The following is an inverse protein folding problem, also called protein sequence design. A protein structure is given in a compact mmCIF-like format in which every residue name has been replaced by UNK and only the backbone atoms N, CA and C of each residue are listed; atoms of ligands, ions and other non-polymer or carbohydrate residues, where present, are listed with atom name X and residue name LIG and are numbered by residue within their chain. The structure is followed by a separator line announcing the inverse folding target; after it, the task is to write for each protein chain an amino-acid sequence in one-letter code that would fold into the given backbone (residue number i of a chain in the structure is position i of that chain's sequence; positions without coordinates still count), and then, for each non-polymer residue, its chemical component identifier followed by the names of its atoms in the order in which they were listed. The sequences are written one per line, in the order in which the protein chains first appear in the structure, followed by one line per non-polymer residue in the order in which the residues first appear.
data_IF_261205112597
#
_entry.id   IF_261205112597
#
_cell.length_a   1.000
_cell.length_b   1.000
_cell.length_c   1.000
_cell.angle_alpha   90.00
_cell.angle_beta   90.00
_cell.angle_gamma   90.00
#
_symmetry.space_group_name_H-M   'P 1'
#
loop_
_entity.id
_entity.type
_entity.pdbx_description
1 polymer ?
#
# COMPACT_ATOMS: atom_id res chain seq x y z
N UNK A 1 -4.79 -7.70 -16.83
CA UNK A 1 -5.23 -7.04 -15.75
C UNK A 1 -4.00 -5.84 -15.53
N UNK A 2 -5.11 -5.50 -14.50
CA UNK A 2 -4.76 -4.03 -14.50
C UNK A 2 -3.37 -3.65 -13.51
N UNK A 3 -1.98 -2.94 -14.05
CA UNK A 3 -0.95 -2.66 -13.40
C UNK A 3 -1.56 -2.07 -12.29
N UNK A 4 -2.29 -1.48 -11.67
CA UNK A 4 -2.48 -0.88 -10.61
C UNK A 4 -3.15 -1.67 -9.29
N UNK A 5 -3.96 -2.88 -9.48
CA UNK A 5 -4.34 -3.91 -8.90
C UNK A 5 -2.91 -4.64 -8.37
N UNK A 6 -1.91 -5.11 -9.63
CA UNK A 6 -0.74 -5.36 -9.09
C UNK A 6 0.06 -4.94 -8.44
N UNK A 7 0.26 -3.28 -8.60
CA UNK A 7 0.64 -2.56 -7.55
C UNK A 7 0.06 -3.11 -6.18
N UNK A 8 -1.43 -3.10 -5.86
CA UNK A 8 -1.50 -3.18 -4.95
C UNK A 8 -1.64 -4.04 -4.36
N UNK A 9 -1.31 -5.59 -4.77
CA UNK A 9 -0.75 -6.82 -4.54
C UNK A 9 0.49 -7.15 -3.85
N UNK A 10 1.66 -6.02 -4.58
CA UNK A 10 2.41 -5.78 -4.22
C UNK A 10 2.92 -5.39 -2.97
N UNK A 11 2.14 -4.15 -2.67
CA UNK A 11 2.06 -3.49 -1.52
C UNK A 11 1.40 -4.42 -0.38
N UNK A 12 0.66 -4.97 -0.75
CA UNK A 12 0.09 -5.97 0.24
C UNK A 12 0.57 -7.14 0.82
N UNK A 13 1.90 -7.39 -0.11
CA UNK A 13 2.87 -8.78 0.58
C UNK A 13 3.94 -7.56 1.26
N UNK A 14 4.19 -6.22 1.42
CA UNK A 14 5.11 -5.83 2.31
C UNK A 14 4.07 -5.29 3.79
N UNK A 15 2.67 -5.62 3.81
CA UNK A 15 1.88 -5.62 5.16
C UNK A 15 3.23 -6.57 6.47
N UNK A 16 3.24 -5.67 7.83
CA UNK A 16 3.25 -6.45 8.73
C UNK A 16 2.83 -7.70 8.68
N UNK A 17 3.88 -8.29 9.57
CA UNK A 17 3.61 -10.14 9.64
C UNK A 17 2.60 -10.51 10.78
N UNK A 18 1.98 -9.81 12.00
CA UNK A 18 1.94 -9.64 13.00
C UNK A 18 -0.05 -9.24 12.68
N UNK A 19 -1.25 -9.69 13.31
CA UNK A 19 -2.36 -9.67 12.99
C UNK A 19 -2.31 -8.00 12.81
N UNK A 20 -2.06 -6.79 13.34
CA UNK A 20 -2.03 -5.77 12.95
C UNK A 20 -0.66 -4.98 13.82
N UNK A 21 -0.52 -3.63 13.22
CA UNK A 21 0.45 -2.78 13.92
C UNK A 21 0.07 -1.79 13.18
N UNK A 22 0.78 -0.50 13.93
CA UNK A 22 0.62 0.78 13.60
C UNK A 22 1.53 1.53 12.82
N UNK A 23 1.04 1.52 11.64
CA UNK A 23 1.74 2.13 10.67
C UNK A 23 1.38 3.33 10.32
N UNK A 24 2.25 4.61 10.16
CA UNK A 24 1.93 5.88 9.26
C UNK A 24 1.27 5.93 7.93
N UNK A 25 -0.30 5.64 7.40
CA UNK A 25 -0.49 6.34 6.31
C UNK A 25 -1.54 7.25 6.05
N UNK A 26 -0.89 7.81 5.02
CA UNK A 26 -1.64 9.20 4.88
C UNK A 26 -1.78 10.56 6.29
N UNK A 27 -0.79 10.09 6.75
CA UNK A 27 -0.34 11.07 7.48
C UNK A 27 -0.42 11.18 9.30
N UNK A 28 -1.57 9.70 9.56
CA UNK A 28 -1.38 9.32 10.67
C UNK A 28 -1.34 8.06 10.99
N UNK A 29 -1.10 7.73 12.10
CA UNK A 29 -1.08 6.21 12.60
C UNK A 29 -2.12 5.73 12.50
N UNK A 30 -2.28 4.83 11.77
CA UNK A 30 -3.48 3.82 11.37
C UNK A 30 -3.10 2.23 11.81
N UNK A 31 -4.01 1.31 12.30
CA UNK A 31 -3.94 -0.24 12.03
C UNK A 31 -3.09 -0.86 10.91
N UNK A 32 -2.64 -1.31 10.91
CA UNK A 32 -2.28 -2.05 9.29
C UNK A 32 -2.55 -3.16 9.80
N UNK A 33 -3.58 -4.09 9.06
CA UNK A 33 -3.64 -5.50 8.79
C UNK A 33 -2.86 -6.56 8.33
N UNK A 34 -2.60 -7.55 8.58
CA UNK A 34 -2.16 -8.55 7.17
C UNK A 34 -2.25 -8.18 5.92
N UNK A 35 -1.43 -8.35 5.00
CA UNK A 35 -1.70 -8.38 3.17
C UNK A 35 -2.54 -7.23 3.27
N UNK A 36 -2.90 -6.19 4.11
CA UNK A 36 -3.78 -5.04 3.62
C UNK A 36 -3.38 -3.42 3.57
N UNK A 37 -1.58 -3.67 3.21
CA UNK A 37 -1.07 -2.37 3.49
C UNK A 37 -1.45 -1.78 1.93
N UNK A 38 -1.04 -2.27 0.85
CA UNK A 38 -1.73 -1.59 -0.06
C UNK A 38 -3.04 -1.03 -0.62
N UNK A 39 -3.77 -1.59 -0.17
CA UNK A 39 -5.63 -1.22 -0.34
C UNK A 39 -5.36 0.06 0.88
N UNK A 40 -4.80 -0.05 2.34
CA UNK A 40 -5.28 1.06 2.92
C UNK A 40 -4.47 2.69 2.66
N UNK A 41 -3.28 2.41 1.95
CA UNK A 41 -2.40 3.20 0.96
C UNK A 41 -3.32 3.59 0.16
N UNK A 42 -3.91 2.99 -0.92
CA UNK A 42 -4.95 3.82 -2.00
C UNK A 42 -6.22 4.27 -1.08
N UNK A 43 -6.71 4.07 -0.42
CA UNK A 43 -8.24 4.55 0.35
C UNK A 43 -7.55 5.54 1.01
N UNK A 44 -6.41 5.69 2.09
CA UNK A 44 -6.27 6.98 3.06
C UNK A 44 -5.28 8.10 2.02
N UNK A 45 -4.35 7.39 1.72
CA UNK A 45 -2.96 8.18 1.07
C UNK A 45 -3.10 7.96 -0.54
N UNK A 46 -4.16 8.72 -1.33
CA UNK A 46 -4.21 8.34 -2.53
C UNK A 46 -2.73 8.67 -3.87
N UNK A 47 -2.51 9.86 -2.94
CA UNK A 47 -1.28 10.82 -3.95
C UNK A 47 -0.15 9.96 -3.55
N UNK A 48 0.03 8.93 -2.14
CA UNK A 48 1.03 8.34 -1.73
C UNK A 48 1.19 7.33 -2.86
N UNK A 49 0.09 6.58 -2.64
CA UNK A 49 -0.31 5.27 -3.92
C UNK A 49 0.15 5.67 -5.26
N UNK A 50 -0.73 6.60 -6.00
CA UNK A 50 0.01 7.16 -7.83
C UNK A 50 1.21 7.57 -7.60
N UNK A 51 2.25 8.01 -6.31
CA UNK A 51 3.51 8.52 -6.88
C UNK A 51 4.41 7.02 -6.97
N UNK A 52 4.09 6.21 -5.55
CA UNK A 52 4.96 4.95 -6.14
C UNK A 52 4.24 3.80 -6.87
N UNK A 53 3.12 4.14 -7.70
CA UNK A 53 2.28 3.30 -8.64
C UNK A 53 3.19 4.19 -10.02
N UNK A 54 3.51 5.04 -10.36
CA UNK A 54 4.45 5.73 -11.59
C UNK A 54 5.42 5.09 -11.20
N UNK A 55 6.28 5.40 -9.64
CA UNK A 55 7.60 4.56 -9.87
C UNK A 55 7.84 3.10 -10.37
N UNK A 56 6.47 1.96 -9.74
CA UNK A 56 6.20 0.83 -10.28
C UNK A 56 6.19 0.19 -11.39
N UNK A 57 5.81 1.21 -11.94
CA UNK A 57 5.71 1.17 -13.64
C UNK A 57 6.88 1.58 -14.32
N UNK A 58 8.08 2.24 -13.64
CA UNK A 58 8.99 2.87 -14.68
C UNK A 58 10.36 1.13 -14.48
N UNK A 59 9.84 0.60 -13.39
CA UNK A 59 10.66 -0.72 -13.29
C UNK A 59 9.98 -1.82 -14.00
N UNK A 60 9.28 -1.83 -14.90
CA UNK A 60 8.83 -3.08 -15.41
C UNK A 60 9.11 -3.38 -16.57
#
# INVERSE_FOLDING_TARGET
MSIRKEYEEYLNRMSPDSDSEKWVIGGKNRYCHRNNYGTMLKRYDPIGFEVGLKEFKKNI
#
